data_IF_152694272072
#
_entry.id   IF_152694272072
#
_cell.length_a   1.000
_cell.length_b   1.000
_cell.length_c   1.000
_cell.angle_alpha   90.00
_cell.angle_beta   90.00
_cell.angle_gamma   90.00
#
_symmetry.space_group_name_H-M   'P 1'
#
loop_
_entity.id
_entity.type
_entity.pdbx_description
1 polymer ?
#
# COMPACT_ATOMS: atom_id res chain seq x y z
N UNK A 1 26.83 -18.77 39.36
CA UNK A 1 25.69 -18.18 38.50
C UNK A 1 24.90 -18.03 37.17
N UNK A 2 23.95 -18.58 37.05
CA UNK A 2 23.14 -18.90 35.64
C UNK A 2 23.47 -18.11 34.54
N UNK A 3 23.32 -18.19 33.61
CA UNK A 3 23.45 -16.90 32.76
C UNK A 3 22.55 -16.43 32.29
N UNK A 4 21.18 -17.02 33.08
CA UNK A 4 20.07 -16.17 32.96
C UNK A 4 20.13 -15.03 34.12
N UNK A 5 20.92 -15.69 35.72
CA UNK A 5 20.86 -14.55 36.66
C UNK A 5 21.98 -13.63 36.52
N UNK A 6 22.60 -13.53 35.57
CA UNK A 6 23.18 -12.72 35.00
C UNK A 6 22.97 -11.46 34.30
N UNK A 7 21.81 -12.18 33.06
CA UNK A 7 20.70 -11.59 32.74
C UNK A 7 20.03 -10.45 33.41
N UNK A 8 19.31 -11.11 34.73
CA UNK A 8 18.66 -10.32 35.06
C UNK A 8 18.95 -9.58 36.02
N UNK A 9 20.44 -9.65 36.30
CA UNK A 9 21.27 -8.77 37.63
C UNK A 9 21.90 -7.53 36.83
N UNK A 10 22.02 -7.68 35.41
CA UNK A 10 22.49 -6.54 34.30
C UNK A 10 20.83 -5.86 33.65
N UNK A 11 19.84 -6.32 33.43
CA UNK A 11 18.47 -5.60 33.79
C UNK A 11 17.93 -4.60 34.79
N UNK A 12 18.43 -5.17 35.82
CA UNK A 12 17.82 -4.47 37.42
C UNK A 12 19.18 -3.55 37.46
N UNK A 13 20.26 -3.50 36.91
CA UNK A 13 21.06 -2.32 37.22
C UNK A 13 20.72 -1.42 36.58
N UNK A 14 20.21 -1.83 35.38
CA UNK A 14 20.13 -1.00 34.09
C UNK A 14 18.52 -0.21 34.79
N UNK A 15 17.81 -0.28 35.99
CA UNK A 15 16.78 0.57 35.98
C UNK A 15 15.82 -0.40 36.27
N UNK A 16 15.67 -1.26 35.58
CA UNK A 16 14.60 -2.27 35.36
C UNK A 16 13.99 -3.32 36.68
N UNK A 17 12.62 -3.42 37.37
CA UNK A 17 12.05 -4.12 38.49
C UNK A 17 12.76 -5.52 37.74
N UNK A 18 12.87 -6.66 38.60
CA UNK A 18 13.06 -8.09 39.24
C UNK A 18 11.86 -8.75 38.40
N UNK A 19 11.11 -8.24 38.71
CA UNK A 19 9.54 -9.09 38.03
C UNK A 19 9.51 -8.77 36.43
N UNK A 20 9.90 -7.38 35.89
CA UNK A 20 9.99 -6.60 34.13
C UNK A 20 10.79 -7.84 33.50
N UNK A 21 11.83 -7.68 34.50
CA UNK A 21 13.13 -9.00 33.54
C UNK A 21 13.13 -10.21 33.90
N UNK A 22 11.85 -10.76 35.03
CA UNK A 22 11.83 -12.13 35.04
C UNK A 22 10.82 -12.31 33.74
N UNK A 23 9.63 -11.74 33.18
CA UNK A 23 8.73 -11.54 32.50
C UNK A 23 9.53 -11.85 31.23
N UNK A 24 10.22 -10.38 30.62
CA UNK A 24 11.10 -10.60 29.41
C UNK A 24 11.32 -11.65 29.21
N UNK A 25 12.57 -12.27 30.34
CA UNK A 25 13.52 -13.36 29.75
C UNK A 25 12.49 -14.50 29.67
N UNK A 26 10.88 -14.63 30.24
CA UNK A 26 10.06 -15.76 29.87
C UNK A 26 8.85 -15.85 28.84
N UNK A 27 8.86 -14.50 28.21
CA UNK A 27 8.22 -14.18 26.79
C UNK A 27 9.23 -14.59 25.71
N UNK A 28 10.18 -13.95 25.72
CA UNK A 28 11.34 -13.72 25.05
C UNK A 28 12.61 -15.21 24.57
N UNK A 29 12.51 -15.69 25.74
CA UNK A 29 13.20 -16.44 25.97
C UNK A 29 14.67 -16.20 26.27
N UNK A 30 16.10 -16.93 25.84
CA UNK A 30 17.21 -16.91 25.77
C UNK A 30 17.78 -15.91 24.57
N UNK A 31 17.81 -14.84 24.79
CA UNK A 31 17.76 -13.57 23.35
C UNK A 31 18.81 -12.52 23.75
N UNK A 32 19.43 -11.82 23.39
CA UNK A 32 20.60 -11.09 23.65
C UNK A 32 19.76 -9.68 24.94
N UNK A 33 21.17 -9.73 25.52
CA UNK A 33 20.22 -8.47 26.67
C UNK A 33 19.13 -6.88 25.56
N UNK A 34 19.72 -6.75 24.99
CA UNK A 34 18.96 -5.38 24.65
C UNK A 34 17.72 -5.61 23.41
N UNK A 35 17.81 -6.89 23.45
CA UNK A 35 16.22 -7.37 22.74
C UNK A 35 15.21 -7.43 23.81
N UNK A 36 15.59 -7.94 25.32
CA UNK A 36 14.85 -8.12 26.41
C UNK A 36 14.48 -6.64 27.00
N UNK A 37 15.60 -5.38 27.05
CA UNK A 37 15.25 -4.13 26.79
C UNK A 37 13.99 -3.50 25.91
N UNK A 38 14.46 -4.00 24.96
CA UNK A 38 13.32 -3.12 23.99
C UNK A 38 12.11 -4.55 24.43
N UNK A 39 12.00 -5.38 24.79
CA UNK A 39 10.44 -5.88 25.24
C UNK A 39 10.06 -5.25 26.46
N UNK A 40 10.59 -5.06 27.43
CA UNK A 40 10.26 -4.44 28.89
C UNK A 40 9.70 -2.75 28.65
N UNK A 41 10.48 -2.13 27.68
CA UNK A 41 10.07 -1.17 27.09
C UNK A 41 8.88 -0.74 26.63
N UNK A 42 8.99 -2.13 25.20
CA UNK A 42 7.33 -2.03 24.73
C UNK A 42 6.79 -2.15 25.27
N UNK A 43 6.39 -3.13 26.69
CA UNK A 43 5.14 -3.21 27.87
C UNK A 43 4.66 -2.14 28.38
N UNK A 44 5.38 -1.52 29.08
CA UNK A 44 5.45 -0.47 29.58
C UNK A 44 4.76 1.18 28.61
N UNK A 45 4.90 1.06 27.23
CA UNK A 45 3.90 1.78 26.36
C UNK A 45 2.81 1.39 26.23
N UNK A 46 2.51 -0.40 26.82
CA UNK A 46 1.19 -0.23 26.51
C UNK A 46 0.65 -0.39 28.08
N UNK A 47 0.94 -0.26 28.42
CA UNK A 47 0.57 -0.18 30.06
C UNK A 47 -0.14 1.13 30.25
N UNK A 48 0.90 2.14 29.79
CA UNK A 48 0.28 4.10 30.24
C UNK A 48 -0.41 4.27 29.00
N UNK A 49 -0.23 3.41 27.99
CA UNK A 49 -1.75 3.55 27.47
C UNK A 49 -3.17 3.14 27.60
N UNK A 50 -2.96 2.74 28.82
CA UNK A 50 -4.50 1.27 29.36
C UNK A 50 -4.95 2.29 30.55
N UNK A 51 -3.96 3.19 30.83
CA UNK A 51 -4.21 3.50 32.37
C UNK A 51 -4.63 5.20 32.39
N UNK A 52 -4.88 5.36 30.80
CA UNK A 52 -5.86 6.74 30.55
C UNK A 52 -6.84 6.71 30.58
N UNK A 53 -7.49 5.63 30.36
CA UNK A 53 -9.07 5.06 29.86
C UNK A 53 -10.08 4.60 30.79
N UNK A 54 -9.65 4.85 31.56
CA UNK A 54 -10.60 3.95 32.79
C UNK A 54 -11.35 5.32 33.62
N UNK A 55 -12.51 5.81 33.04
CA UNK A 55 -13.35 6.07 33.69
C UNK A 55 -14.53 6.05 32.49
N UNK A 56 -15.79 5.51 33.03
CA UNK A 56 -17.25 5.32 32.25
C UNK A 56 -17.18 3.66 31.38
N UNK A 57 -17.53 2.70 31.65
CA UNK A 57 -18.81 1.98 31.69
C UNK A 57 -18.81 0.68 32.13
N UNK A 58 -19.50 0.87 33.07
CA UNK A 58 -19.91 -0.64 33.30
C UNK A 58 -21.33 -1.12 32.80
N UNK A 59 -21.20 -2.18 32.01
CA UNK A 59 -21.97 -3.21 31.44
C UNK A 59 -21.68 -4.49 31.20
N UNK A 60 -21.79 -5.29 32.74
CA UNK A 60 -22.09 -6.69 32.65
C UNK A 60 -21.55 -7.74 31.89
N UNK A 61 -21.03 -8.82 32.25
CA UNK A 61 -21.06 -9.98 32.16
C UNK A 61 -21.78 -10.56 32.08
N UNK A 62 -22.31 -11.40 30.87
CA UNK A 62 -22.84 -12.69 30.90
C UNK A 62 -23.21 -13.17 29.51
N UNK A 63 -21.99 -14.52 29.10
CA UNK A 63 -22.52 -15.52 28.37
C UNK A 63 -21.09 -15.50 27.69
N UNK A 64 -19.78 -16.03 28.15
CA UNK A 64 -19.30 -17.44 27.79
C UNK A 64 -20.45 -18.33 27.23
N UNK A 65 -20.29 -19.03 26.32
CA UNK A 65 -21.19 -20.88 25.28
C UNK A 65 -21.63 -20.55 24.35
N UNK A 66 -20.61 -20.98 23.26
CA UNK A 66 -20.91 -21.59 21.99
C UNK A 66 -20.79 -21.48 20.51
N UNK A 67 -19.66 -21.51 20.88
CA UNK A 67 -18.93 -21.91 19.42
C UNK A 67 -18.62 -23.33 18.89
N UNK A 68 -19.86 -23.58 18.45
CA UNK A 68 -20.43 -25.27 17.73
C UNK A 68 -20.09 -25.01 16.47
N UNK A 69 -18.74 -25.76 15.61
CA UNK A 69 -17.97 -25.30 14.49
C UNK A 69 -19.41 -25.96 13.40
N UNK A 70 -18.94 -25.55 11.62
CA UNK A 70 -19.03 -25.65 10.63
C UNK A 70 -19.98 -24.81 9.88
N UNK A 71 -18.91 -23.99 9.34
CA UNK A 71 -19.53 -23.88 7.95
C UNK A 71 -18.71 -22.94 6.86
N UNK A 72 -17.61 -23.45 7.02
CA UNK A 72 -16.23 -23.06 5.86
C UNK A 72 -16.26 -24.22 4.46
N UNK A 73 -17.21 -25.64 4.94
CA UNK A 73 -16.34 -26.64 3.41
C UNK A 73 -17.93 -25.83 2.72
N UNK A 74 -18.65 -25.02 2.43
CA UNK A 74 -19.80 -25.42 1.27
C UNK A 74 -19.42 -24.38 0.14
N UNK A 75 -18.20 -23.34 0.50
CA UNK A 75 -17.36 -22.55 -0.10
C UNK A 75 -16.55 -23.28 -1.31
N UNK A 76 -15.81 -24.49 -0.84
CA UNK A 76 -14.96 -25.05 -1.52
C UNK A 76 -15.69 -25.72 -2.89
N UNK A 77 -16.57 -26.22 -2.60
CA UNK A 77 -17.12 -27.34 -3.56
C UNK A 77 -18.06 -27.24 -4.80
N UNK A 78 -18.67 -25.59 -4.65
CA UNK A 78 -18.89 -24.99 -5.80
C UNK A 78 -17.73 -24.78 -7.16
N UNK A 79 -16.49 -24.66 -6.43
CA UNK A 79 -15.32 -24.22 -7.02
C UNK A 79 -14.99 -25.80 -8.18
N UNK A 80 -15.10 -26.60 -7.65
CA UNK A 80 -14.78 -27.96 -8.20
C UNK A 80 -16.03 -28.49 -9.48
N UNK A 81 -17.09 -27.48 -9.47
CA UNK A 81 -18.05 -28.01 -10.40
C UNK A 81 -18.12 -27.48 -11.39
N UNK A 82 -17.24 -26.56 -11.80
CA UNK A 82 -16.78 -26.12 -13.20
C UNK A 82 -16.01 -26.58 -14.08
N UNK A 83 -15.02 -27.71 -13.43
CA UNK A 83 -14.07 -28.38 -13.55
C UNK A 83 -14.50 -29.49 -15.14
N UNK A 84 -15.90 -29.73 -15.17
CA UNK A 84 -15.79 -30.94 -16.59
C UNK A 84 -16.64 -30.55 -17.73
N UNK A 85 -16.02 -29.25 -18.50
CA UNK A 85 -16.55 -29.28 -19.27
C UNK A 85 -15.64 -28.56 -20.89
N UNK A 86 -13.96 -28.86 -20.41
CA UNK A 86 -13.17 -28.41 -21.67
C UNK A 86 -11.99 -29.38 -20.98
N UNK A 87 -11.70 -30.44 -22.02
CA UNK A 87 -10.84 -31.51 -22.12
C UNK A 87 -10.14 -30.90 -23.48
N UNK A 88 -9.04 -30.89 -23.85
CA UNK A 88 -7.59 -31.70 -24.14
C UNK A 88 -7.80 -31.17 -25.72
N UNK A 89 -6.72 -30.62 -26.22
CA UNK A 89 -5.75 -30.85 -27.10
C UNK A 89 -4.20 -29.60 -27.31
N UNK A 90 -3.19 -29.99 -26.88
CA UNK A 90 -1.79 -30.19 -27.27
C UNK A 90 -1.24 -29.27 -27.99
N UNK A 91 -0.26 -28.41 -27.05
CA UNK A 91 1.11 -27.80 -27.87
C UNK A 91 1.37 -26.71 -28.61
N UNK A 92 1.96 -25.85 -27.84
CA UNK A 92 2.80 -24.75 -28.50
C UNK A 92 3.92 -24.22 -27.77
N UNK A 93 5.08 -24.43 -27.11
CA UNK A 93 6.48 -23.50 -26.41
C UNK A 93 5.50 -22.45 -25.72
N UNK A 94 5.24 -22.36 -24.42
CA UNK A 94 5.29 -21.65 -23.43
C UNK A 94 6.15 -22.31 -22.13
N UNK A 95 6.80 -21.74 -21.19
CA UNK A 95 7.72 -22.10 -20.05
C UNK A 95 6.19 -22.83 -19.47
N UNK A 96 6.77 -24.16 -18.88
CA UNK A 96 5.60 -24.48 -18.21
C UNK A 96 5.84 -24.16 -16.89
N UNK A 97 4.86 -23.68 -16.48
CA UNK A 97 4.14 -23.59 -14.90
C UNK A 97 4.16 -24.72 -14.19
N UNK A 98 5.23 -25.28 -14.34
CA UNK A 98 5.09 -26.60 -13.39
C UNK A 98 6.00 -26.15 -12.22
N UNK A 99 6.68 -25.06 -11.90
CA UNK A 99 7.50 -24.94 -11.03
C UNK A 99 6.85 -24.92 -9.48
N UNK A 100 7.38 -25.86 -8.50
CA UNK A 100 6.43 -26.02 -7.47
C UNK A 100 6.18 -24.47 -6.56
N UNK A 101 4.54 -24.88 -5.97
CA UNK A 101 3.94 -23.44 -5.31
C UNK A 101 4.82 -22.35 -4.60
N UNK A 102 5.94 -23.00 -4.20
CA UNK A 102 6.72 -22.82 -3.07
C UNK A 102 8.34 -22.15 -3.94
N UNK A 103 8.32 -21.31 -5.43
CA UNK A 103 8.92 -20.24 -5.62
C UNK A 103 8.39 -18.70 -5.53
N UNK A 104 9.43 -17.86 -5.03
CA UNK A 104 9.45 -16.62 -4.99
C UNK A 104 8.88 -16.29 -6.54
N UNK A 105 7.89 -15.37 -6.99
CA UNK A 105 8.30 -14.53 -8.29
C UNK A 105 9.42 -13.76 -8.59
N UNK A 106 10.28 -13.98 -9.47
CA UNK A 106 11.55 -12.88 -9.44
C UNK A 106 11.07 -11.40 -9.53
N UNK A 107 11.29 -10.44 -8.92
CA UNK A 107 11.17 -8.80 -9.41
C UNK A 107 12.45 -8.60 -10.40
N UNK A 108 11.45 -8.00 -11.26
CA UNK A 108 12.40 -7.45 -12.43
C UNK A 108 13.32 -6.32 -12.04
N UNK A 109 14.56 -6.15 -12.69
CA UNK A 109 15.31 -4.51 -12.26
C UNK A 109 15.89 -4.75 -13.82
N UNK A 110 15.68 -3.90 -14.46
CA UNK A 110 14.61 -2.54 -13.73
C UNK A 110 13.69 -2.85 -13.23
N UNK A 111 12.83 -2.43 -12.38
CA UNK A 111 11.59 -2.55 -12.28
C UNK A 111 10.94 -1.41 -13.18
N UNK A 112 10.50 -1.35 -14.53
CA UNK A 112 10.29 -0.38 -15.34
C UNK A 112 8.39 -1.08 -16.16
N UNK A 113 7.75 -1.78 -15.50
CA UNK A 113 6.61 -2.47 -15.82
C UNK A 113 6.89 -3.20 -17.22
N UNK A 114 5.62 -3.12 -18.38
CA UNK A 114 5.48 -3.38 -19.47
C UNK A 114 6.09 -2.30 -20.25
N UNK A 115 6.22 -1.12 -20.11
CA UNK A 115 6.18 -0.34 -21.76
C UNK A 115 6.40 1.05 -20.92
N UNK A 116 7.27 1.16 -19.70
CA UNK A 116 7.06 2.68 -19.23
C UNK A 116 8.50 3.22 -20.39
N UNK A 117 8.29 4.98 -20.54
CA UNK A 117 8.56 5.96 -20.74
C UNK A 117 9.97 5.62 -21.15
N UNK A 118 11.14 5.69 -22.31
CA UNK A 118 12.15 6.10 -21.94
C UNK A 118 12.92 4.52 -21.80
N UNK A 119 12.33 3.22 -21.59
CA UNK A 119 13.03 2.05 -21.62
C UNK A 119 13.00 1.62 -22.92
N UNK A 120 13.69 0.87 -23.68
CA UNK A 120 13.83 -0.13 -24.74
C UNK A 120 13.89 -1.44 -24.44
N UNK A 121 12.17 -2.38 -23.79
CA UNK A 121 12.07 -3.15 -23.49
C UNK A 121 11.75 -4.48 -25.22
N UNK A 122 11.83 -5.48 -24.91
CA UNK A 122 11.21 -6.17 -25.98
C UNK A 122 9.46 -6.30 -25.42
N UNK A 123 8.94 -6.07 -26.74
CA UNK A 123 7.41 -5.90 -26.34
C UNK A 123 6.60 -7.06 -25.98
N UNK A 124 6.42 -6.84 -24.64
CA UNK A 124 5.73 -8.23 -23.90
C UNK A 124 4.07 -8.32 -24.35
N UNK A 125 4.54 -9.43 -25.13
CA UNK A 125 3.14 -9.96 -25.75
C UNK A 125 2.19 -10.49 -24.54
N UNK A 126 1.19 -10.18 -23.78
CA UNK A 126 0.83 -10.49 -23.33
C UNK A 126 -0.60 -10.83 -23.49
N UNK A 127 -0.93 -12.06 -23.79
CA UNK A 127 -2.30 -13.07 -24.38
C UNK A 127 -2.80 -13.57 -23.33
N UNK A 128 -4.49 -12.19 -23.17
CA UNK A 128 -5.56 -12.42 -22.48
C UNK A 128 -6.46 -13.53 -23.15
N UNK A 129 -6.80 -14.39 -22.58
CA UNK A 129 -7.93 -14.90 -22.62
C UNK A 129 -9.13 -14.00 -23.28
N UNK A 130 -10.13 -14.39 -24.19
CA UNK A 130 -11.19 -13.45 -24.88
C UNK A 130 -11.99 -13.21 -23.58
N UNK A 131 -12.18 -13.80 -22.59
CA UNK A 131 -13.38 -13.78 -21.95
C UNK A 131 -12.97 -12.89 -20.42
N UNK A 132 -11.53 -12.46 -20.42
CA UNK A 132 -10.89 -11.69 -19.70
C UNK A 132 -10.05 -10.23 -20.31
N UNK A 133 -10.09 -10.12 -21.50
CA UNK A 133 -10.11 -9.00 -21.94
C UNK A 133 -11.93 -7.72 -22.28
N UNK A 134 -11.73 -6.64 -22.13
CA UNK A 134 -12.77 -5.60 -21.90
C UNK A 134 -13.35 -5.61 -21.05
N UNK A 135 -14.28 -4.58 -21.00
CA UNK A 135 -15.34 -4.30 -19.69
C UNK A 135 -15.89 -5.62 -18.73
N UNK A 136 -16.04 -5.31 -17.68
CA UNK A 136 -14.94 -4.54 -16.64
C UNK A 136 -13.73 -4.51 -16.76
N UNK A 137 -13.16 -3.63 -17.17
CA UNK A 137 -11.70 -3.57 -17.15
C UNK A 137 -11.36 -3.05 -15.54
N UNK A 138 -10.39 -4.20 -14.95
CA UNK A 138 -9.78 -4.40 -13.62
C UNK A 138 -8.25 -3.73 -13.18
N UNK A 139 -8.56 -3.09 -12.15
CA UNK A 139 -6.59 -2.85 -11.19
C UNK A 139 -6.78 -3.18 -10.38
N UNK A 140 -5.84 -3.96 -9.93
CA UNK A 140 -5.71 -4.54 -8.37
C UNK A 140 -4.21 -3.90 -8.68
N UNK A 141 -3.65 -3.21 -7.03
CA UNK A 141 -2.12 -2.83 -6.51
C UNK A 141 -1.67 -3.77 -5.73
N UNK A 142 -0.71 -3.92 -5.58
CA UNK A 142 -0.27 -4.62 -4.28
C UNK A 142 1.38 -4.15 -4.05
N UNK A 143 1.90 -4.18 -2.55
CA UNK A 143 3.57 -4.10 -2.37
C UNK A 143 4.51 -4.86 -3.69
N UNK A 144 4.96 -3.80 -3.59
CA UNK A 144 6.05 -5.58 -4.89
C UNK A 144 6.72 -6.77 -4.10
N UNK A 145 7.11 -6.24 -3.40
CA UNK A 145 7.88 -7.12 -2.10
C UNK A 145 7.06 -7.84 -1.22
N UNK A 146 5.87 -8.56 -1.34
CA UNK A 146 4.78 -9.07 -0.77
C UNK A 146 5.57 -9.93 -0.26
N UNK A 147 5.19 -10.71 0.53
CA UNK A 147 5.74 -12.57 0.94
C UNK A 147 5.79 -13.61 0.16
N UNK A 148 6.26 -14.44 0.45
CA UNK A 148 6.43 -15.52 -0.54
C UNK A 148 4.75 -16.00 -0.69
N UNK A 149 4.45 -16.78 -2.16
CA UNK A 149 3.40 -17.34 -2.74
C UNK A 149 2.37 -16.12 -2.95
N UNK A 150 2.66 -15.32 -2.26
CA UNK A 150 1.47 -14.12 -2.39
C UNK A 150 1.07 -13.87 -3.79
N UNK A 151 2.27 -13.45 -4.40
CA UNK A 151 2.06 -12.54 -5.57
C UNK A 151 1.46 -14.08 -6.77
N UNK A 152 1.73 -15.34 -6.58
CA UNK A 152 1.64 -16.77 -7.09
C UNK A 152 -0.27 -16.80 -6.93
N UNK A 153 -0.40 -16.43 -5.66
CA UNK A 153 -1.82 -16.37 -5.15
C UNK A 153 -2.69 -15.32 -5.71
N UNK A 154 -2.11 -14.43 -5.35
CA UNK A 154 -3.04 -13.29 -6.31
C UNK A 154 -3.00 -13.13 -7.91
N UNK A 155 -2.43 -13.76 -8.53
CA UNK A 155 -1.69 -13.97 -10.23
C UNK A 155 -3.25 -14.98 -10.33
N UNK A 156 -3.35 -16.36 -9.63
CA UNK A 156 -4.11 -17.31 -9.73
C UNK A 156 -5.31 -16.83 -9.64
N UNK A 157 -6.12 -15.86 -8.60
CA UNK A 157 -6.94 -15.74 -8.49
C UNK A 157 -7.61 -14.54 -9.61
N UNK A 158 -6.65 -13.22 -9.99
CA UNK A 158 -6.73 -12.52 -10.99
C UNK A 158 -6.84 -13.48 -12.64
N UNK A 159 -7.34 -14.89 -12.87
CA UNK A 159 -6.87 -15.01 -14.24
C UNK A 159 -6.10 -15.25 -14.60
N UNK A 160 -4.96 -16.03 -13.65
CA UNK A 160 -3.43 -16.26 -14.00
C UNK A 160 -2.61 -15.09 -14.99
N UNK A 161 -3.13 -13.89 -14.74
CA UNK A 161 -2.59 -12.65 -14.96
C UNK A 161 -1.21 -12.41 -15.07
N UNK A 162 -0.16 -12.30 -15.23
CA UNK A 162 1.35 -11.33 -14.82
C UNK A 162 0.70 -10.52 -14.15
N UNK A 163 1.75 -9.84 -12.97
CA UNK A 163 2.06 -9.05 -12.29
C UNK A 163 2.95 -7.66 -13.03
N UNK A 164 2.42 -6.56 -13.33
CA UNK A 164 3.10 -5.57 -14.19
C UNK A 164 3.84 -5.06 -12.21
N UNK A 165 5.25 -5.40 -12.69
CA UNK A 165 5.95 -4.42 -11.49
C UNK A 165 7.17 -3.27 -11.64
N UNK A 166 6.22 -2.29 -11.20
CA UNK A 166 7.28 -0.74 -11.41
C UNK A 166 7.34 -0.24 -10.59
N UNK A 167 8.71 0.44 -10.12
CA UNK A 167 8.99 1.77 -9.03
C UNK A 167 8.93 2.76 -9.79
N UNK A 168 7.64 3.24 -8.82
CA UNK A 168 7.72 4.93 -9.17
C UNK A 168 8.95 5.56 -9.82
N UNK A 169 10.12 5.62 -8.94
CA UNK A 169 11.05 6.61 -9.18
C UNK A 169 11.47 6.36 -10.48
N UNK A 170 10.99 5.65 -11.72
CA UNK A 170 11.11 5.68 -12.90
C UNK A 170 10.16 7.24 -13.67
N UNK A 171 9.21 7.62 -12.92
CA UNK A 171 8.14 8.43 -13.36
C UNK A 171 8.39 10.03 -12.23
N UNK A 172 8.60 9.86 -11.09
CA UNK A 172 8.55 11.05 -10.41
C UNK A 172 10.02 10.42 -9.14
N UNK A 173 10.12 11.57 -7.99
CA UNK A 173 11.25 11.77 -7.15
C UNK A 173 11.70 10.92 -6.03
N UNK A 174 10.14 10.18 -5.73
CA UNK A 174 9.94 8.90 -4.81
C UNK A 174 10.10 7.65 -5.51
N UNK A 175 11.14 6.77 -4.87
CA UNK A 175 10.69 5.59 -5.49
C UNK A 175 9.03 4.95 -4.39
N UNK A 176 8.49 4.08 -5.50
CA UNK A 176 7.60 3.19 -5.15
C UNK A 176 7.42 2.03 -5.64
N UNK A 177 8.07 1.15 -5.36
CA UNK A 177 7.86 -0.75 -5.91
C UNK A 177 6.25 -1.00 -5.59
N UNK A 178 5.54 -1.37 -6.41
CA UNK A 178 4.73 -2.19 -6.68
C UNK A 178 4.31 -2.46 -7.82
N UNK A 179 3.36 -3.81 -7.13
CA UNK A 179 2.59 -4.64 -8.46
C UNK A 179 1.50 -4.59 -9.00
N UNK A 180 1.30 -4.71 -10.55
CA UNK A 180 -0.23 -4.11 -10.52
C UNK A 180 -1.12 -5.50 -11.38
N UNK A 181 -1.85 -6.47 -11.20
CA UNK A 181 -2.44 -6.82 -12.06
C UNK A 181 -3.81 -6.22 -12.57
N UNK A 182 -3.72 -6.06 -13.73
CA UNK A 182 -4.91 -5.66 -14.59
C UNK A 182 -5.19 -6.31 -16.11
N UNK A 183 -6.39 -6.35 -17.01
CA UNK A 183 -6.47 -6.42 -17.80
C UNK A 183 -6.47 -5.54 -18.64
N UNK A 184 -6.20 -4.19 -18.47
CA UNK A 184 -5.69 -3.04 -19.18
C UNK A 184 -5.05 -3.14 -20.60
N UNK A 185 -5.63 -2.58 -21.72
CA UNK A 185 -4.35 -2.47 -23.04
C UNK A 185 -2.99 -1.98 -22.51
N UNK A 186 -1.71 -2.40 -23.15
CA UNK A 186 -0.26 -1.89 -22.84
C UNK A 186 0.04 -0.79 -23.55
N UNK A 187 -0.60 -1.50 -24.61
CA UNK A 187 -0.14 -0.20 -26.33
C UNK A 187 -0.90 0.97 -25.69
N UNK A 188 -0.40 1.83 -26.74
CA UNK A 188 -1.02 3.80 -26.31
C UNK A 188 -0.99 4.25 -25.43
N UNK A 189 -0.34 4.12 -24.31
CA UNK A 189 -0.06 4.31 -23.25
C UNK A 189 0.30 6.03 -22.98
N UNK A 190 -0.09 6.76 -22.22
CA UNK A 190 0.51 8.19 -22.49
C UNK A 190 0.85 8.44 -20.96
N UNK A 191 2.19 9.17 -20.35
CA UNK A 191 1.78 10.39 -19.57
C UNK A 191 1.24 11.25 -18.89
N UNK A 192 0.89 11.73 -17.83
CA UNK A 192 0.03 12.79 -17.35
C UNK A 192 1.24 13.96 -17.94
N UNK A 193 0.72 15.33 -18.08
CA UNK A 193 1.37 16.00 -18.60
C UNK A 193 0.79 17.28 -17.75
N UNK A 194 1.46 18.46 -17.10
CA UNK A 194 3.36 18.51 -16.84
C UNK A 194 4.01 17.10 -16.22
N UNK A 195 4.75 16.82 -16.71
CA UNK A 195 5.51 15.50 -15.98
C UNK A 195 5.76 15.89 -14.71
N UNK A 196 5.61 14.80 -13.84
CA UNK A 196 6.38 15.06 -12.44
C UNK A 196 7.82 15.33 -12.66
N UNK A 197 7.96 16.05 -11.18
CA UNK A 197 9.71 16.23 -11.12
C UNK A 197 10.36 14.77 -11.03
N UNK A 198 11.67 14.08 -11.18
CA UNK A 198 12.17 13.17 -10.99
C UNK A 198 13.18 13.20 -10.14
N UNK A 199 13.55 14.72 -9.53
CA UNK A 199 14.34 14.49 -8.56
C UNK A 199 14.01 15.37 -7.64
N UNK A 200 14.83 15.24 -6.04
CA UNK A 200 14.30 15.98 -4.70
C UNK A 200 14.60 17.41 -5.31
N UNK A 201 15.75 18.04 -5.91
CA UNK A 201 16.35 19.28 -6.44
C UNK A 201 14.89 19.61 -7.73
N UNK A 202 14.37 19.29 -8.40
CA UNK A 202 13.49 19.67 -9.39
C UNK A 202 12.29 19.96 -8.28
N UNK A 203 11.56 19.02 -7.89
CA UNK A 203 10.68 18.76 -6.58
C UNK A 203 10.25 20.17 -5.95
N UNK A 204 11.73 20.34 -5.31
CA UNK A 204 11.92 21.60 -4.18
C UNK A 204 13.66 21.79 -4.26
N UNK A 205 13.21 23.09 -4.88
CA UNK A 205 15.33 23.57 -5.48
C UNK A 205 15.72 24.16 -3.94
N UNK A 206 15.21 24.46 -3.43
CA UNK A 206 15.34 25.39 -2.27
C UNK A 206 15.64 24.85 -0.96
N UNK A 207 15.60 23.27 -1.34
CA UNK A 207 16.64 22.19 -0.21
C UNK A 207 18.18 22.34 -0.13
N UNK A 208 18.52 22.73 -2.14
CA UNK A 208 19.51 22.46 -3.02
C UNK A 208 20.73 23.34 -1.88
N UNK A 209 20.26 24.65 -1.17
CA UNK A 209 20.95 26.12 0.06
C UNK A 209 21.67 25.03 1.13
N UNK A 210 21.11 23.93 1.15
CA UNK A 210 21.45 23.31 2.60
C UNK A 210 22.02 21.72 2.39
N UNK A 211 21.62 21.47 1.35
CA UNK A 211 22.37 20.06 1.12
C UNK A 211 23.71 20.02 0.74
N UNK A 212 24.33 18.88 2.04
CA UNK A 212 25.78 18.67 2.00
C UNK A 212 26.17 17.78 0.82
N UNK A 213 27.40 17.95 0.55
CA UNK A 213 27.99 17.54 -0.80
C UNK A 213 28.28 16.06 -0.63
N UNK A 214 28.28 15.42 0.69
CA UNK A 214 28.66 14.35 0.88
C UNK A 214 26.80 13.45 0.93
N UNK A 215 25.97 13.67 1.25
CA UNK A 215 24.53 13.38 0.35
C UNK A 215 23.90 13.41 -0.69
N UNK A 216 24.28 12.23 -1.51
CA UNK A 216 24.19 11.73 -2.54
C UNK A 216 22.93 11.16 -3.47
N UNK A 217 21.53 11.60 -2.30
CA UNK A 217 20.36 11.43 -2.57
C UNK A 217 20.31 12.17 -3.70
N UNK A 218 19.85 12.26 -4.95
CA UNK A 218 18.24 12.71 -5.65
C UNK A 218 16.98 11.99 -5.52
N UNK A 219 16.68 10.88 -5.15
CA UNK A 219 15.74 11.04 -4.68
C UNK A 219 14.97 10.06 -3.53
N UNK A 220 13.96 10.55 -3.14
CA UNK A 220 13.44 9.79 -1.53
C UNK A 220 13.30 8.23 -1.72
N UNK A 221 13.68 7.57 -0.71
CA UNK A 221 12.35 6.34 -0.52
C UNK A 221 10.75 6.23 -0.67
N UNK A 222 10.06 5.25 -0.44
CA UNK A 222 9.03 4.73 -0.23
C UNK A 222 8.45 5.82 0.86
N UNK A 223 7.30 6.54 0.27
CA UNK A 223 6.45 7.67 1.13
C UNK A 223 5.94 7.10 2.30
N UNK A 224 6.18 7.04 3.69
CA UNK A 224 5.64 6.02 5.04
C UNK A 224 4.52 6.64 5.56
N UNK A 225 3.54 5.88 6.44
CA UNK A 225 2.65 6.15 6.76
C UNK A 225 3.26 7.40 8.61
N UNK A 226 4.63 7.26 8.84
CA UNK A 226 4.81 7.77 10.15
C UNK A 226 6.07 8.39 9.72
N UNK A 227 6.30 9.69 10.69
CA UNK A 227 7.39 10.72 10.45
C UNK A 227 8.28 10.51 11.27
N UNK A 228 9.67 11.41 11.10
CA UNK A 228 10.40 10.98 12.49
C UNK A 228 10.14 11.67 13.85
N UNK A 229 10.64 11.45 14.90
CA UNK A 229 10.63 12.27 16.12
C UNK A 229 11.27 13.97 15.66
N UNK A 230 10.74 14.60 16.57
CA UNK A 230 11.88 15.89 16.71
C UNK A 230 12.92 15.24 17.61
N UNK A 231 12.53 14.37 18.38
CA UNK A 231 13.93 13.80 19.06
C UNK A 231 15.16 12.97 18.23
N UNK A 232 14.69 12.53 17.02
CA UNK A 232 15.55 12.07 16.08
C UNK A 232 16.31 13.33 15.59
N UNK A 233 15.45 14.45 15.17
CA UNK A 233 16.09 15.20 14.05
C UNK A 233 16.89 16.24 14.58
N UNK A 234 16.66 16.30 16.67
CA UNK A 234 17.87 17.20 16.98
C UNK A 234 18.61 16.33 17.39
N UNK A 235 18.72 14.95 17.51
CA UNK A 235 19.97 14.16 17.92
C UNK A 235 21.10 14.04 16.50
N UNK A 236 20.48 13.48 15.75
CA UNK A 236 20.68 14.23 13.96
C UNK A 236 22.22 15.43 14.31
N UNK A 237 21.28 16.94 14.61
CA UNK A 237 21.75 18.15 14.49
C UNK A 237 22.70 17.94 15.43
N UNK A 238 22.64 17.32 16.95
CA UNK A 238 23.64 17.35 17.78
C UNK A 238 24.81 16.85 16.91
N UNK A 239 24.84 15.52 16.67
CA UNK A 239 25.99 14.84 16.23
C UNK A 239 26.35 15.75 15.32
N UNK A 240 26.09 16.33 14.06
CA UNK A 240 26.75 16.76 13.46
C UNK A 240 27.45 18.13 13.59
N UNK A 241 27.13 19.13 14.88
CA UNK A 241 27.22 20.46 15.12
C UNK A 241 28.64 20.03 15.72
N UNK A 242 28.41 18.79 16.87
CA UNK A 242 30.15 18.37 17.59
C UNK A 242 30.91 17.47 16.17
N UNK A 243 30.72 17.76 15.03
CA UNK A 243 31.55 17.11 14.37
C UNK A 243 32.41 17.84 13.28
N UNK A 244 34.05 17.60 12.64
CA UNK A 244 34.84 18.48 11.85
C UNK A 244 33.74 18.47 10.63
N UNK A 245 33.70 19.67 10.13
CA UNK A 245 33.67 19.80 8.61
C UNK A 245 34.57 19.39 7.32
N UNK A 246 34.04 18.45 6.89
CA UNK A 246 32.76 17.49 6.51
C UNK A 246 33.40 16.62 7.95
N UNK A 247 31.67 16.19 8.49
CA UNK A 247 31.42 14.85 9.30
C UNK A 247 32.76 13.72 9.33
N UNK A 248 33.31 12.69 10.58
CA UNK A 248 33.67 11.82 10.16
C UNK A 248 32.63 10.65 9.93
N UNK A 249 33.41 9.84 8.63
CA UNK A 249 32.61 9.17 7.45
C UNK A 249 31.46 7.89 8.59
N UNK A 250 31.62 7.59 9.63
CA UNK A 250 31.05 7.14 10.73
C UNK A 250 29.62 7.88 10.89
N UNK A 251 29.64 9.13 11.34
CA UNK A 251 28.67 10.21 11.82
C UNK A 251 28.06 10.55 10.60
N UNK A 252 28.55 10.47 8.93
CA UNK A 252 27.68 10.94 7.72
C UNK A 252 27.06 9.31 7.82
N UNK A 253 27.42 8.16 7.87
CA UNK A 253 27.06 6.68 7.54
C UNK A 253 25.70 6.90 8.22
N UNK A 254 25.57 7.19 9.48
CA UNK A 254 24.76 7.31 11.11
C UNK A 254 23.66 8.23 10.30
N UNK A 255 23.63 9.20 9.85
CA UNK A 255 22.90 10.40 9.78
C UNK A 255 22.09 9.87 8.06
N UNK A 256 23.15 9.34 7.21
CA UNK A 256 22.20 9.40 5.78
C UNK A 256 21.47 8.10 6.20
N UNK A 257 21.60 7.00 7.27
CA UNK A 257 20.91 6.08 7.39
C UNK A 257 19.70 6.40 8.07
N UNK A 258 19.26 7.39 8.72
CA UNK A 258 18.33 7.69 9.51
C UNK A 258 17.29 8.77 7.99
N UNK A 259 18.29 9.30 7.23
CA UNK A 259 17.58 10.09 6.55
C UNK A 259 16.93 9.57 5.60
N UNK A 260 17.25 8.27 4.81
CA UNK A 260 16.90 7.31 4.12
C UNK A 260 15.56 6.56 4.87
N UNK A 261 15.67 6.09 6.09
CA UNK A 261 14.64 5.56 6.62
C UNK A 261 13.44 6.71 7.04
N UNK A 262 14.22 7.81 7.21
CA UNK A 262 12.63 8.97 7.63
C UNK A 262 12.35 9.78 6.49
N UNK A 263 13.08 9.61 5.17
CA UNK A 263 12.77 10.74 3.96
C UNK A 263 13.19 12.32 4.41
N UNK A 264 13.95 12.33 5.46
CA UNK A 264 14.51 13.66 5.43
C UNK A 264 15.19 14.31 4.82
N UNK A 265 14.71 15.44 5.14
CA UNK A 265 15.76 16.51 4.19
C UNK A 265 16.20 17.69 4.68
N UNK A 266 17.20 18.47 4.22
CA UNK A 266 17.68 19.62 5.17
C UNK A 266 17.24 20.82 4.49
N UNK A 267 16.84 21.50 5.92
CA UNK A 267 16.42 22.48 6.05
C UNK A 267 17.59 23.70 6.32
N UNK A 268 18.54 23.42 6.83
CA UNK A 268 19.30 24.32 7.07
C UNK A 268 20.23 23.84 7.84
N UNK A 269 21.47 24.68 8.26
CA UNK A 269 22.46 24.35 8.51
C UNK A 269 22.87 22.95 9.61
N UNK A 270 23.16 21.67 9.46
CA UNK A 270 23.22 20.87 10.36
C UNK A 270 21.58 20.51 10.95
N UNK A 271 20.52 21.00 9.97
CA UNK A 271 19.18 20.90 10.72
C UNK A 271 18.24 20.22 8.98
N UNK A 272 18.07 18.93 9.86
CA UNK A 272 17.18 17.97 8.70
C UNK A 272 15.50 17.88 9.55
N UNK A 273 14.57 17.63 8.97
CA UNK A 273 13.12 17.75 8.84
C UNK A 273 12.86 16.53 8.04
N UNK A 274 11.40 16.61 8.53
CA UNK A 274 10.45 15.02 7.80
C UNK A 274 9.63 16.49 6.45
N UNK A 275 9.40 15.27 5.48
CA UNK A 275 8.52 16.31 4.42
C UNK A 275 7.55 16.51 5.51
N UNK A 276 6.79 17.72 4.90
CA UNK A 276 5.67 18.27 5.65
C UNK A 276 4.45 17.70 4.49
N UNK A 277 3.24 17.33 5.27
CA UNK A 277 1.94 17.07 4.24
C UNK A 277 2.15 17.35 3.07
N UNK A 278 1.82 18.95 2.69
CA UNK A 278 1.88 19.24 1.40
C UNK A 278 2.74 18.74 0.15
N UNK A 279 4.08 18.70 0.64
CA UNK A 279 5.12 18.27 0.02
C UNK A 279 5.08 16.63 -0.79
N UNK A 280 4.34 15.99 0.49
CA UNK A 280 4.16 14.71 0.04
C UNK A 280 2.54 14.56 -0.77
N UNK A 281 1.60 15.45 -0.79
CA UNK A 281 0.92 15.34 -1.72
C UNK A 281 1.24 15.84 -2.86
N UNK A 282 2.35 16.61 -3.24
CA UNK A 282 2.92 17.20 -4.52
C UNK A 282 3.74 15.83 -5.08
N UNK A 283 4.17 15.10 -4.25
CA UNK A 283 5.42 14.34 -4.68
C UNK A 283 4.41 12.60 -5.14
N UNK A 284 3.64 12.42 -3.97
CA UNK A 284 2.39 11.55 -4.76
C UNK A 284 1.27 12.19 -6.00
N UNK A 285 1.08 13.19 -6.20
CA UNK A 285 0.35 13.41 -7.32
C UNK A 285 -1.18 14.07 -6.87
N UNK A 286 -1.04 14.10 -6.07
CA UNK A 286 -2.62 14.98 -5.52
C UNK A 286 -2.49 16.69 -5.32
N UNK A 287 -3.54 17.21 -5.48
CA UNK A 287 -3.95 18.42 -5.46
C UNK A 287 -3.09 18.94 -3.89
N UNK A 288 -2.73 20.41 -4.20
CA UNK A 288 -2.12 21.08 -2.99
C UNK A 288 -3.55 21.22 -1.77
N UNK A 289 -3.12 20.81 -0.88
CA UNK A 289 -3.85 20.78 0.10
C UNK A 289 -5.01 19.97 0.41
N UNK A 290 -5.07 18.57 -0.57
CA UNK A 290 -6.10 17.57 -0.71
C UNK A 290 -6.19 17.04 0.25
N UNK A 291 -5.56 16.82 1.28
CA UNK A 291 -5.79 16.36 2.51
C UNK A 291 -5.79 17.23 4.06
N UNK A 292 -5.45 18.81 3.88
CA UNK A 292 -5.71 19.55 4.45
C UNK A 292 -7.19 19.45 5.28
N UNK A 293 -7.00 19.74 6.91
CA UNK A 293 -8.15 19.74 7.01
C UNK A 293 -8.29 18.33 8.14
N UNK A 294 -7.94 17.60 7.72
CA UNK A 294 -7.21 16.31 9.13
C UNK A 294 -6.29 16.45 10.11
N UNK A 295 -6.31 16.02 10.82
CA UNK A 295 -5.06 15.87 12.04
C UNK A 295 -3.91 15.09 11.33
N UNK A 296 -2.87 15.98 11.80
CA UNK A 296 -1.40 15.87 11.18
C UNK A 296 -1.00 14.14 10.61
N UNK A 297 -1.59 13.67 12.06
CA UNK A 297 -0.65 11.97 11.96
C UNK A 297 -2.01 11.35 10.73
N UNK A 298 -2.99 11.75 11.08
CA UNK A 298 -4.19 11.01 9.80
C UNK A 298 -3.45 11.27 8.25
N UNK A 299 -3.31 12.74 8.35
CA UNK A 299 -2.94 12.71 6.44
C UNK A 299 -1.65 12.25 6.51
N UNK A 300 -0.65 12.00 7.33
CA UNK A 300 0.46 11.45 6.87
C UNK A 300 0.24 9.55 6.89
N UNK A 301 -0.92 9.19 7.76
CA UNK A 301 -0.91 7.89 7.59
C UNK A 301 -1.88 7.78 6.22
N UNK A 302 -2.65 8.99 5.62
CA UNK A 302 -3.57 8.63 4.68
C UNK A 302 -2.39 8.65 3.39
N UNK A 303 -1.63 9.63 3.41
CA UNK A 303 -0.73 9.87 1.58
C UNK A 303 -0.13 8.59 2.02
N UNK A 304 0.94 7.93 3.05
CA UNK A 304 1.61 6.92 3.28
C UNK A 304 1.62 5.49 2.48
N UNK A 305 -0.47 5.70 2.56
CA UNK A 305 -0.97 4.28 2.32
C UNK A 305 -2.12 4.94 0.65
N UNK A 306 -1.72 5.50 0.36
CA UNK A 306 -2.54 5.69 -1.51
C UNK A 306 -1.82 5.54 -2.58
N UNK A 307 -2.43 5.75 -3.58
CA UNK A 307 -1.62 5.84 -4.24
C UNK A 307 -0.71 6.92 -4.95
N UNK A 308 0.55 6.63 -5.71
CA UNK A 308 0.65 7.45 -7.05
C UNK A 308 0.49 7.52 -8.03
N UNK A 309 0.03 8.55 -8.08
CA UNK A 309 -1.29 9.31 -9.17
C UNK A 309 -0.64 8.99 -10.52
N UNK A 310 0.74 9.46 -10.66
CA UNK A 310 1.29 9.63 -12.17
C UNK A 310 1.61 8.30 -12.69
N UNK A 311 2.28 7.43 -12.04
CA UNK A 311 2.20 6.22 -12.47
C UNK A 311 0.95 5.18 -12.59
N UNK A 312 -0.68 5.64 -11.50
CA UNK A 312 -1.70 4.90 -11.49
C UNK A 312 -2.33 5.46 -13.05
N UNK A 313 -1.94 6.67 -13.43
CA UNK A 313 -2.66 7.69 -14.43
C UNK A 313 -2.14 7.15 -15.81
N UNK A 314 -0.66 6.88 -15.72
CA UNK A 314 0.28 6.06 -17.03
C UNK A 314 -0.36 4.79 -17.26
N UNK A 315 -0.94 3.99 -16.57
CA UNK A 315 -1.78 2.63 -16.83
C UNK A 315 -3.15 3.05 -17.05
N UNK A 316 -3.36 3.55 -16.70
CA UNK A 316 -4.87 4.40 -16.96
C UNK A 316 -5.67 5.02 -18.18
N UNK A 317 -4.73 5.77 -18.78
CA UNK A 317 -4.36 6.37 -19.65
C UNK A 317 -4.98 5.78 -20.60
N UNK A 318 -4.98 4.22 -21.09
CA UNK A 318 -5.66 3.80 -22.65
C UNK A 318 -7.46 3.97 -22.45
N UNK A 319 -7.61 4.37 -21.13
CA UNK A 319 -9.53 4.48 -21.35
C UNK A 319 -9.74 5.63 -22.10
N UNK A 320 -9.05 6.71 -21.63
CA UNK A 320 -8.77 7.60 -22.34
C UNK A 320 -9.55 7.76 -23.91
N UNK A 321 -9.09 6.85 -25.00
CA UNK A 321 -9.45 7.35 -25.96
C UNK A 321 -10.47 6.10 -26.29
N UNK A 322 -10.91 4.84 -25.21
CA UNK A 322 -11.37 4.02 -24.90
C UNK A 322 -13.14 4.17 -24.71
N UNK A 323 -13.05 5.34 -23.60
CA UNK A 323 -14.14 5.63 -22.95
C UNK A 323 -14.36 7.12 -23.43
N UNK A 324 -14.96 8.06 -24.40
CA UNK A 324 -14.45 9.07 -25.18
C UNK A 324 -16.04 10.54 -23.89
N UNK A 325 -17.01 9.57 -23.70
CA UNK A 325 -18.01 9.89 -22.66
C UNK A 325 -18.15 9.75 -21.34
N UNK A 326 -16.84 9.48 -21.27
CA UNK A 326 -16.48 9.03 -19.49
C UNK A 326 -16.46 7.56 -18.94
N UNK A 327 -16.39 7.09 -17.71
CA UNK A 327 -16.81 5.80 -17.53
C UNK A 327 -17.41 5.81 -16.12
N UNK A 328 -17.91 4.41 -16.03
CA UNK A 328 -18.65 4.10 -14.89
C UNK A 328 -17.67 3.09 -13.86
N UNK A 329 -16.93 3.74 -12.67
CA UNK A 329 -16.19 3.01 -11.55
C UNK A 329 -16.22 2.34 -10.11
N UNK A 330 -16.28 1.19 -10.02
CA UNK A 330 -16.53 0.45 -8.63
C UNK A 330 -14.84 0.36 -8.21
N UNK A 331 -14.97 1.83 -7.49
CA UNK A 331 -13.49 1.59 -6.41
C UNK A 331 -13.48 0.98 -5.15
N UNK A 332 -12.84 -0.38 -5.27
CA UNK A 332 -12.51 -0.74 -3.55
C UNK A 332 -11.23 -0.14 -3.09
N UNK A 333 -11.32 -0.08 -2.06
CA UNK A 333 -10.60 0.09 -1.10
C UNK A 333 -9.61 2.09 -1.28
N UNK A 334 -10.81 2.93 -1.67
CA UNK A 334 -10.61 3.67 -1.98
C UNK A 334 -9.59 4.72 -1.62
N UNK A 335 -9.29 4.84 -0.33
CA UNK A 335 -8.27 5.70 0.48
C UNK A 335 -8.74 7.02 0.35
N UNK A 336 -8.21 7.86 0.08
CA UNK A 336 -8.08 9.33 -0.62
C UNK A 336 -8.62 9.54 -2.47
N UNK A 337 -8.85 8.53 -2.60
CA UNK A 337 -9.32 8.72 -4.16
C UNK A 337 -8.37 8.85 -4.96
N UNK A 338 -7.09 8.00 -4.34
CA UNK A 338 -5.55 7.82 -5.67
C UNK A 338 -6.26 7.68 -7.50
N UNK A 339 -7.26 6.80 -7.33
CA UNK A 339 -7.42 6.16 -8.64
C UNK A 339 -8.92 7.58 -9.59
N UNK A 340 -9.48 7.80 -8.97
CA UNK A 340 -10.35 8.99 -9.54
C UNK A 340 -9.15 9.98 -9.79
N UNK A 341 -8.40 10.64 -8.99
CA UNK A 341 -7.90 11.86 -8.59
C UNK A 341 -6.55 11.30 -10.38
N UNK A 342 -5.78 10.21 -10.70
CA UNK A 342 -5.70 9.84 -11.68
C UNK A 342 -6.65 9.78 -12.85
N UNK A 343 -7.48 9.51 -12.87
CA UNK A 343 -8.67 9.84 -14.12
C UNK A 343 -9.32 10.93 -14.05
N UNK A 344 -9.44 11.63 -13.19
CA UNK A 344 -9.37 13.27 -13.06
C UNK A 344 -8.31 13.60 -14.33
N UNK A 345 -7.39 13.77 -13.39
CA UNK A 345 -6.02 14.43 -14.17
C UNK A 345 -5.90 14.12 -15.62
N UNK A 346 -6.50 12.49 -16.23
CA UNK A 346 -6.57 12.61 -17.56
C UNK A 346 -7.36 12.87 -18.49
N UNK A 347 -8.64 13.69 -17.72
CA UNK A 347 -9.60 14.31 -18.09
C UNK A 347 -10.49 13.31 -18.97
N UNK A 348 -10.39 12.34 -18.10
CA UNK A 348 -11.53 11.01 -18.14
C UNK A 348 -12.87 11.64 -17.37
N UNK A 349 -13.82 12.10 -17.87
CA UNK A 349 -15.57 12.40 -17.06
C UNK A 349 -15.32 10.72 -16.22
N UNK A 350 -16.09 11.23 -14.94
CA UNK A 350 -16.26 9.95 -14.45
C UNK A 350 -17.56 9.96 -13.98
N UNK A 351 -18.46 9.02 -14.84
CA UNK A 351 -20.27 9.28 -14.35
C UNK A 351 -20.83 9.03 -13.31
N UNK A 352 -20.61 7.68 -13.03
CA UNK A 352 -20.78 7.16 -11.40
C UNK A 352 -19.54 6.60 -11.09
N UNK A 353 -19.52 6.95 -9.82
CA UNK A 353 -18.20 6.25 -8.84
C UNK A 353 -19.33 5.49 -7.65
N UNK A 354 -18.91 4.31 -7.47
CA UNK A 354 -19.32 3.45 -6.38
C UNK A 354 -17.89 3.70 -5.24
N UNK A 355 -17.69 3.87 -4.32
CA UNK A 355 -16.21 3.77 -3.54
C UNK A 355 -16.77 3.05 -2.33
N UNK A 356 -15.57 2.66 -2.14
CA UNK A 356 -15.69 1.37 -0.77
C UNK A 356 -14.50 2.01 0.03
N UNK A 357 -14.89 2.68 1.04
CA UNK A 357 -13.56 2.80 2.13
C UNK A 357 -14.03 2.93 3.56
N UNK A 358 -13.57 2.08 4.59
CA UNK A 358 -13.62 2.58 5.74
C UNK A 358 -13.61 3.05 6.38
N UNK A 359 -12.52 4.34 6.27
CA UNK A 359 -12.16 5.20 7.28
C UNK A 359 -12.88 6.80 6.47
N UNK A 360 -13.52 6.74 8.13
CA UNK A 360 -14.42 8.22 7.58
C UNK A 360 -13.19 9.44 7.21
N UNK A 361 -12.19 9.46 7.52
CA UNK A 361 -11.17 10.78 7.36
C UNK A 361 -11.06 10.49 6.21
N UNK A 362 -10.72 9.49 5.17
CA UNK A 362 -10.11 9.10 3.66
C UNK A 362 -11.31 9.86 3.20
N UNK A 363 -12.78 9.34 3.36
CA UNK A 363 -14.09 9.47 2.84
C UNK A 363 -14.63 10.84 2.96
N UNK A 364 -14.03 11.78 3.76
CA UNK A 364 -14.58 13.15 4.16
C UNK A 364 -13.29 13.75 3.10
N UNK A 365 -11.94 13.09 2.78
CA UNK A 365 -11.45 13.91 1.59
C UNK A 365 -11.96 14.00 0.50
N UNK A 366 -12.01 12.34 0.26
CA UNK A 366 -12.30 12.44 -1.17
C UNK A 366 -13.83 12.97 -1.75
N UNK A 367 -15.02 12.63 -0.87
CA UNK A 367 -16.53 13.67 -0.92
C UNK A 367 -15.95 14.99 -0.98
N UNK A 368 -14.76 15.83 -0.12
CA UNK A 368 -14.18 17.37 -0.45
C UNK A 368 -13.95 17.64 -1.57
N UNK A 369 -13.10 16.94 -1.82
CA UNK A 369 -12.45 16.63 -3.37
C UNK A 369 -13.43 16.43 -4.77
N UNK A 370 -14.73 15.81 -4.18
CA UNK A 370 -15.34 14.88 -5.29
C UNK A 370 -16.80 16.13 -5.62
N UNK A 371 -17.10 17.16 -4.27
CA UNK A 371 -17.78 17.78 -4.74
C UNK A 371 -17.15 19.37 -5.40
N UNK A 372 -15.79 19.57 -5.07
CA UNK A 372 -15.38 20.88 -5.50
C UNK A 372 -14.98 20.19 -7.48
N UNK A 373 -14.79 19.45 -7.93
CA UNK A 373 -14.11 18.88 -8.87
C UNK A 373 -14.89 17.95 -9.42
N UNK A 374 -16.19 17.46 -9.39
CA UNK A 374 -16.86 15.95 -10.17
C UNK A 374 -18.39 16.73 -10.59
N UNK A 375 -19.08 15.95 -11.75
CA UNK A 375 -20.43 16.52 -11.92
C UNK A 375 -21.38 15.18 -11.99
N UNK A 376 -20.02 13.78 -11.82
CA UNK A 376 -20.97 12.90 -11.65
C UNK A 376 -21.45 12.27 -10.63
N UNK A 377 -22.47 11.00 -10.57
CA UNK A 377 -22.75 10.53 -9.73
C UNK A 377 -21.61 9.93 -8.47
N UNK A 378 -21.53 10.29 -7.03
CA UNK A 378 -21.01 9.33 -6.18
C UNK A 378 -21.67 8.74 -5.41
N UNK A 379 -21.25 7.37 -5.05
CA UNK A 379 -22.32 6.56 -3.57
C UNK A 379 -21.09 6.38 -3.16
N UNK A 380 -21.01 6.30 -1.91
CA UNK A 380 -20.24 6.09 -0.65
C UNK A 380 -20.83 4.47 0.50
N UNK A 381 -19.67 3.62 0.02
CA UNK A 381 -19.96 2.23 0.88
C UNK A 381 -18.82 2.67 1.84
N UNK A 382 -19.22 1.91 3.00
CA UNK A 382 -18.09 1.63 4.02
C UNK A 382 -17.52 0.69 4.31
N UNK A 383 -18.37 -0.60 4.13
CA UNK A 383 -17.97 -2.09 4.06
C UNK A 383 -17.95 -2.81 2.93
N UNK A 384 -17.01 -3.64 2.11
CA UNK A 384 -16.49 -3.87 1.38
C UNK A 384 -17.75 -5.51 1.39
N UNK A 385 -18.04 -5.45 2.79
CA UNK A 385 -18.72 -6.56 3.05
C UNK A 385 -20.01 -6.66 3.08
N UNK A 386 -20.93 -5.43 2.89
CA UNK A 386 -21.61 -4.41 2.51
C UNK A 386 -22.18 -4.97 1.26
N UNK A 387 -20.90 -4.97 0.45
CA UNK A 387 -21.61 -4.75 -0.88
C UNK A 387 -21.61 -6.78 -1.41
N UNK A 388 -22.75 -7.13 -1.33
CA UNK A 388 -23.73 -8.32 -1.54
C UNK A 388 -23.30 -8.62 -3.38
N UNK A 389 -24.28 -9.65 -3.43
CA UNK A 389 -24.27 -9.80 -5.22
C UNK A 389 -25.29 -9.16 -5.63
N UNK A 390 -26.74 -8.93 -4.81
CA UNK A 390 -27.54 -7.98 -5.37
C UNK A 390 -27.38 -6.95 -5.23
N UNK A 391 -26.69 -5.92 -3.99
CA UNK A 391 -26.45 -4.67 -4.32
C UNK A 391 -25.22 -4.41 -5.82
N UNK A 392 -24.36 -5.83 -5.85
CA UNK A 392 -24.14 -5.34 -7.56
C UNK A 392 -24.11 -5.59 -8.32
N UNK A 393 -25.61 -6.20 -8.59
CA UNK A 393 -26.22 -6.55 -9.67
C UNK A 393 -27.30 -5.19 -9.80
N UNK A 394 -27.74 -4.74 -8.93
CA UNK A 394 -28.41 -3.56 -8.56
C UNK A 394 -27.59 -2.08 -9.13
N UNK A 395 -26.45 -1.90 -8.85
CA UNK A 395 -25.68 -1.03 -9.60
C UNK A 395 -25.32 -1.29 -10.87
N UNK A 396 -25.17 -2.74 -11.30
CA UNK A 396 -24.91 -2.74 -12.90
C UNK A 396 -25.94 -2.28 -13.42
N UNK A 397 -27.53 -2.59 -13.50
CA UNK A 397 -28.47 -2.61 -13.71
C UNK A 397 -29.13 -0.86 -13.60
N UNK A 398 -28.49 -0.47 -12.72
CA UNK A 398 -28.70 1.31 -12.58
C UNK A 398 -27.49 2.15 -13.37
N UNK A 399 -26.37 1.47 -13.47
CA UNK A 399 -25.37 2.24 -14.27
C UNK A 399 -25.34 1.57 -15.64
N UNK A 400 -26.00 0.57 -16.18
CA UNK A 400 -25.53 0.23 -17.29
C UNK A 400 -24.30 -0.53 -17.61
N UNK A 401 -23.77 -0.76 -16.18
CA UNK A 401 -22.38 -1.91 -16.03
C UNK A 401 -21.50 -1.27 -15.44
N UNK A 402 -20.43 -1.44 -15.00
CA UNK A 402 -18.73 -0.72 -14.40
C UNK A 402 -17.75 -1.09 -15.71
N UNK A 403 -17.03 0.15 -16.29
CA UNK A 403 -16.25 0.35 -17.30
C UNK A 403 -14.88 -0.31 -16.18
N UNK A 404 -14.54 0.24 -15.18
CA UNK A 404 -13.52 -0.26 -14.32
C UNK A 404 -13.48 -0.75 -12.64
N UNK A 405 -12.96 -1.34 -12.89
CA UNK A 405 -13.26 -2.20 -11.21
C UNK A 405 -11.53 -1.87 -10.39
N UNK A 406 -11.47 -0.65 -9.76
CA UNK A 406 -10.20 -0.16 -8.98
C UNK A 406 -9.69 -0.80 -7.89
N UNK A 407 -8.88 -0.81 -7.54
CA UNK A 407 -8.83 -1.89 -5.33
C UNK A 407 -7.28 -1.54 -5.38
N UNK A 408 -6.40 -0.79 -4.39
CA UNK A 408 -5.28 -1.40 -3.78
C UNK A 408 -5.72 -2.23 -2.49
N UNK A 409 -4.50 -2.72 -2.31
CA UNK A 409 -4.58 -3.62 -1.23
C UNK A 409 -4.15 -2.64 0.12
N UNK A 410 -4.68 -3.00 1.10
CA UNK A 410 -4.68 -2.40 2.61
C UNK A 410 -3.58 -2.47 3.08
N UNK A 411 -2.46 -1.90 3.04
CA UNK A 411 -1.44 -2.32 3.40
C UNK A 411 -0.87 -2.36 4.66
N UNK A 412 -1.29 -2.63 5.57
CA UNK A 412 -0.50 -2.15 6.84
C UNK A 412 0.25 -3.65 7.41
N UNK A 413 0.11 -4.80 6.77
CA UNK A 413 0.77 -6.36 7.34
C UNK A 413 1.65 -6.39 5.98
N UNK A 414 1.57 -6.15 5.12
CA UNK A 414 2.36 -6.31 4.15
C UNK A 414 3.66 -5.55 3.89
N UNK A 415 3.89 -4.50 4.20
CA UNK A 415 5.19 -3.15 4.53
C UNK A 415 5.90 -4.13 5.44
N UNK A 416 7.34 -4.25 4.81
CA UNK A 416 8.14 -4.54 5.19
C UNK A 416 8.95 -4.48 6.71
N UNK A 417 8.72 -2.73 7.13
CA UNK A 417 8.27 -2.75 8.64
C UNK A 417 8.06 -2.98 10.01
N UNK A 418 7.20 -3.88 9.45
CA UNK A 418 6.16 -4.37 10.57
C UNK A 418 6.74 -6.02 10.87
N UNK A 419 8.02 -6.20 11.28
CA UNK A 419 8.60 -7.59 11.34
C UNK A 419 8.18 -8.79 12.06
N UNK A 420 7.09 -8.28 13.30
CA UNK A 420 6.35 -9.11 14.02
C UNK A 420 5.37 -9.99 13.68
N UNK A 421 4.20 -9.36 12.53
CA UNK A 421 3.28 -10.71 11.90
C UNK A 421 3.50 -10.30 10.47
N UNK A 422 3.88 -11.50 10.04
CA UNK A 422 4.19 -12.07 8.72
C UNK A 422 3.09 -13.59 8.55
N UNK A 423 2.10 -12.67 8.68
CA UNK A 423 0.68 -13.67 8.46
C UNK A 423 0.17 -13.83 7.44
N UNK A 424 0.98 -13.97 6.06
CA UNK A 424 0.90 -13.35 4.56
C UNK A 424 -0.23 -13.63 4.02
N UNK A 425 -0.82 -14.72 3.42
CA UNK A 425 -2.23 -14.28 3.06
C UNK A 425 -3.28 -14.70 3.93
N UNK A 426 -3.12 -15.07 5.05
CA UNK A 426 -3.88 -15.48 6.64
C UNK A 426 -4.31 -14.66 7.66
N UNK A 427 -3.66 -13.62 7.26
CA UNK A 427 -3.84 -12.21 8.28
C UNK A 427 -5.38 -11.97 7.93
N UNK A 428 -6.08 -11.20 8.64
CA UNK A 428 -7.01 -10.07 8.99
C UNK A 428 -7.02 -9.53 7.25
N UNK A 429 -5.92 -8.86 7.21
CA UNK A 429 -5.92 -7.83 5.81
C UNK A 429 -6.01 -8.63 4.55
N UNK A 430 -5.21 -9.90 4.44
CA UNK A 430 -5.24 -10.57 3.38
C UNK A 430 -6.66 -11.47 3.05
N UNK A 431 -7.68 -11.30 3.98
CA UNK A 431 -8.72 -11.71 3.57
C UNK A 431 -9.85 -10.83 2.64
N UNK A 432 -8.78 -9.29 2.50
CA UNK A 432 -9.79 -8.38 1.73
C UNK A 432 -9.51 -8.61 0.36
N UNK A 433 -8.46 -9.13 -0.06
CA UNK A 433 -7.85 -9.51 -1.60
C UNK A 433 -9.50 -10.57 -2.11
N UNK A 434 -9.50 -11.34 -1.30
CA UNK A 434 -10.61 -12.39 -1.31
C UNK A 434 -12.10 -11.59 -1.55
N UNK A 435 -12.54 -10.66 -1.08
CA UNK A 435 -13.33 -9.48 -1.15
C UNK A 435 -13.39 -8.78 -2.36
N UNK A 436 -12.11 -8.20 -2.73
CA UNK A 436 -11.80 -7.94 -4.31
C UNK A 436 -12.26 -8.65 -5.38
N UNK A 437 -11.40 -9.97 -5.19
CA UNK A 437 -11.98 -11.38 -6.28
C UNK A 437 -13.73 -11.74 -6.59
N UNK A 438 -13.97 -11.72 -4.94
CA UNK A 438 -15.38 -12.54 -5.14
C UNK A 438 -16.08 -10.91 -5.97
N UNK A 439 -16.15 -9.37 -5.50
CA UNK A 439 -16.53 -8.48 -6.18
C UNK A 439 -16.24 -8.72 -7.38
N UNK A 440 -15.41 -8.66 -8.17
CA UNK A 440 -14.85 -8.55 -9.07
C UNK A 440 -15.77 -9.68 -10.11
N UNK A 441 -15.69 -11.04 -9.64
CA UNK A 441 -16.55 -11.96 -10.18
C UNK A 441 -17.98 -11.55 -10.54
N UNK A 442 -18.40 -11.07 -9.38
CA UNK A 442 -20.16 -10.60 -9.48
C UNK A 442 -20.28 -9.64 -10.12
N UNK A 443 -19.65 -8.74 -10.53
CA UNK A 443 -19.60 -7.60 -11.63
C UNK A 443 -19.17 -8.23 -12.83
N UNK A 444 -18.54 -9.00 -13.30
CA UNK A 444 -18.29 -9.78 -14.62
C UNK A 444 -19.44 -10.46 -14.85
N UNK A 445 -20.40 -11.35 -13.75
CA UNK A 445 -21.27 -12.13 -13.77
C UNK A 445 -22.34 -11.33 -14.08
N UNK A 446 -22.89 -10.32 -13.73
CA UNK A 446 -24.09 -9.47 -13.65
C UNK A 446 -23.92 -8.83 -15.05
N UNK A 447 -22.75 -8.44 -15.64
CA UNK A 447 -22.57 -7.67 -16.90
C UNK A 447 -22.94 -8.63 -17.88
N UNK A 448 -22.35 -10.12 -17.79
CA UNK A 448 -22.40 -11.01 -18.79
C UNK A 448 -23.88 -11.23 -18.50
N UNK A 449 -24.64 -11.25 -18.02
CA UNK A 449 -26.21 -11.30 -18.02
C UNK A 449 -27.33 -10.25 -18.22
N UNK A 450 -26.83 -9.42 -18.49
CA UNK A 450 -27.34 -7.81 -19.49
C UNK A 450 -27.47 -8.28 -20.84
#
# INVERSE_FOLDING_TARGET
>A
MSEKDEKIKSLVDMGFSEDEANMAITRCGDVDLWELVDSISASRITEDSHSRNLSDHQITDRCFDSFGGRKKARLMEESKKKRNRYGGRAQGNQPSLDGSHDEPMPLPNPMVGFNLPGYLQPSVTRILPKQDTGPPFFYYENVAQAPKGVWATISRFLYDIQPEFVDSKHLCATARKRGYIHNLPIENRSPLLPMPPKTIFEAFPHYKKWWPSWDLRTQLNCLRTNVASAKLTERIGRALASSDSPPARSVQKYVMNECRKGNLVWIGKNKVAPLEPEEMEYLLGFPKDHTRGLGITERYKSLGNTFQVDTVAYHLSVLKVMFPNGVNVLSLFTGIGGGEVALHRLGIHMKAVVSVEIRKANKRIFRGWWDQTQTGTLIEIDDVKSLTDDRIVSFVSRFGGFDLVIGGSPCNNLAGCNRYNRDGLEGEQSALFYHYFRILNAVKSAMARM
#
